data_IF_790814858053
#
_entry.id   IF_790814858053
#
_cell.length_a   1.000
_cell.length_b   1.000
_cell.length_c   1.000
_cell.angle_alpha   90.00
_cell.angle_beta   90.00
_cell.angle_gamma   90.00
#
_symmetry.space_group_name_H-M   'P 1'
#
loop_
_entity.id
_entity.type
_entity.pdbx_description
1 polymer ?
#
# COMPACT_ATOMS: atom_id res chain seq x y z
N UNK A 1 -21.13 -8.44 -38.55
CA UNK A 1 -21.08 -8.89 -37.20
C UNK A 1 -20.68 -7.97 -35.98
N UNK A 2 -21.34 -6.70 -35.93
CA UNK A 2 -21.35 -6.12 -35.02
C UNK A 2 -21.84 -6.64 -33.77
N UNK A 3 -21.04 -5.94 -32.51
CA UNK A 3 -20.27 -6.36 -31.19
C UNK A 3 -21.77 -5.20 -31.03
N UNK A 4 -22.36 -5.28 -30.03
CA UNK A 4 -23.47 -4.40 -29.46
C UNK A 4 -22.92 -4.34 -28.00
N UNK A 5 -22.47 -3.32 -27.78
CA UNK A 5 -21.80 -2.71 -26.45
C UNK A 5 -23.10 -1.88 -25.74
N UNK A 6 -23.34 -2.46 -24.60
CA UNK A 6 -24.28 -1.76 -24.24
C UNK A 6 -23.95 -0.37 -23.39
N UNK A 7 -25.19 0.84 -23.61
CA UNK A 7 -25.29 2.21 -23.34
C UNK A 7 -23.76 2.81 -22.31
N UNK A 8 -24.86 2.04 -20.89
CA UNK A 8 -23.56 1.92 -19.82
C UNK A 8 -22.09 1.89 -20.02
N UNK A 9 -21.19 0.74 -20.56
CA UNK A 9 -20.19 0.14 -20.91
C UNK A 9 -19.86 1.34 -21.88
N UNK A 10 -20.40 1.96 -22.85
CA UNK A 10 -19.37 2.76 -23.85
C UNK A 10 -19.62 4.00 -22.99
N UNK A 11 -20.09 4.85 -22.59
CA UNK A 11 -20.61 5.85 -21.63
C UNK A 11 -19.08 5.82 -20.60
N UNK A 12 -18.77 4.35 -19.79
CA UNK A 12 -17.89 4.85 -18.98
C UNK A 12 -16.30 5.10 -19.75
N UNK A 13 -16.15 4.64 -21.20
CA UNK A 13 -15.31 4.15 -21.57
C UNK A 13 -14.62 5.52 -22.02
N UNK A 14 -15.87 6.20 -22.89
CA UNK A 14 -15.50 7.46 -23.31
C UNK A 14 -15.22 8.53 -22.47
N UNK A 15 -15.69 8.83 -21.13
CA UNK A 15 -15.89 10.19 -20.27
C UNK A 15 -14.73 9.53 -19.15
N UNK A 16 -14.23 8.45 -18.82
CA UNK A 16 -13.47 8.09 -17.90
C UNK A 16 -14.29 8.71 -16.32
N UNK A 17 -15.41 9.60 -15.72
CA UNK A 17 -15.88 9.70 -14.83
C UNK A 17 -15.78 8.99 -13.57
N UNK A 18 -15.20 9.74 -12.55
CA UNK A 18 -15.17 9.00 -10.56
C UNK A 18 -16.46 9.41 -10.94
N UNK A 19 -17.02 7.84 -10.32
CA UNK A 19 -18.39 7.16 -10.40
C UNK A 19 -19.09 7.68 -8.78
N UNK A 20 -17.88 8.28 -8.14
CA UNK A 20 -18.15 8.24 -6.55
C UNK A 20 -17.76 9.89 -5.86
N UNK A 21 -18.95 10.97 -6.10
CA UNK A 21 -18.51 12.01 -4.82
C UNK A 21 -18.40 10.81 -3.54
N UNK A 22 -17.43 10.59 -2.75
CA UNK A 22 -17.01 9.63 -1.94
C UNK A 22 -16.59 10.64 -0.76
N UNK A 23 -17.06 11.40 -0.21
CA UNK A 23 -16.68 11.56 0.95
C UNK A 23 -16.89 11.08 2.67
N UNK A 24 -15.94 10.83 3.07
CA UNK A 24 -14.55 11.24 2.86
C UNK A 24 -13.75 10.15 1.80
N UNK A 25 -12.98 10.57 1.55
CA UNK A 25 -12.15 9.61 0.07
C UNK A 25 -11.44 8.24 0.89
N UNK A 26 -12.60 7.21 0.94
CA UNK A 26 -12.02 5.93 1.10
C UNK A 26 -10.59 5.25 0.11
N UNK A 27 -9.41 5.86 0.97
CA UNK A 27 -8.77 5.02 -0.08
C UNK A 27 -8.71 3.51 0.29
N UNK A 28 -9.26 2.67 -1.20
CA UNK A 28 -9.01 1.29 -0.52
C UNK A 28 -7.82 0.64 -1.06
N UNK A 29 -6.42 0.50 0.42
CA UNK A 29 -5.31 -0.44 -0.43
C UNK A 29 -5.55 -1.71 -0.13
N UNK A 30 -5.07 -2.32 -1.43
CA UNK A 30 -5.35 -3.88 -1.90
C UNK A 30 -4.95 -5.03 -0.55
N UNK A 31 -3.92 -4.00 0.12
CA UNK A 31 -3.49 -5.02 0.98
C UNK A 31 -3.02 -5.10 2.68
N UNK A 32 -4.17 -4.53 3.26
CA UNK A 32 -3.96 -4.64 4.71
C UNK A 32 -3.25 -3.90 5.77
N UNK A 33 -2.96 -2.63 5.19
CA UNK A 33 -2.63 -1.56 6.71
C UNK A 33 -4.27 -0.68 6.73
N UNK A 34 -4.81 -0.82 7.96
CA UNK A 34 -6.06 0.34 8.34
C UNK A 34 -5.20 1.18 8.95
N UNK A 35 -4.94 2.05 7.95
CA UNK A 35 -4.90 3.71 8.93
C UNK A 35 -5.89 4.44 9.04
N UNK A 36 -6.50 4.35 10.51
CA UNK A 36 -7.63 5.89 10.43
C UNK A 36 -6.83 7.16 10.51
N UNK A 37 -7.53 7.75 9.82
CA UNK A 37 -7.38 9.46 9.75
C UNK A 37 -8.72 10.13 10.47
N UNK A 38 -8.42 10.78 11.43
CA UNK A 38 -9.38 11.52 12.06
C UNK A 38 -8.44 13.29 12.19
N UNK A 39 -9.46 14.25 12.16
CA UNK A 39 -8.64 16.25 11.90
C UNK A 39 -7.88 15.93 13.25
N UNK A 40 -7.75 15.53 14.04
CA UNK A 40 -6.97 15.22 15.08
C UNK A 40 -5.58 14.69 14.98
N UNK A 41 -5.66 13.75 14.63
CA UNK A 41 -4.42 12.49 13.94
C UNK A 41 -3.65 12.66 12.88
N UNK A 42 -4.61 13.39 11.89
CA UNK A 42 -4.17 13.39 10.24
C UNK A 42 -2.96 13.88 10.23
N UNK A 43 -2.63 14.97 10.97
CA UNK A 43 -1.23 15.79 11.04
C UNK A 43 0.13 14.69 11.79
N UNK A 44 -0.46 14.24 12.80
CA UNK A 44 0.78 13.58 13.43
C UNK A 44 1.13 12.17 12.79
N UNK A 45 -0.36 11.30 12.30
CA UNK A 45 -0.06 10.28 11.66
C UNK A 45 0.53 10.49 9.80
N UNK A 46 0.67 12.04 9.73
CA UNK A 46 1.33 12.78 8.25
C UNK A 46 2.64 12.64 8.88
N UNK A 47 2.87 13.01 9.56
CA UNK A 47 4.34 13.29 10.17
C UNK A 47 5.13 12.40 10.88
N UNK A 48 4.31 11.53 11.29
CA UNK A 48 5.30 9.60 11.64
C UNK A 48 4.09 8.92 11.13
N UNK A 49 4.31 8.43 9.91
CA UNK A 49 4.16 6.98 9.70
C UNK A 49 3.73 6.34 10.28
N UNK A 50 3.05 4.97 10.66
CA UNK A 50 3.33 3.81 11.30
C UNK A 50 4.19 2.94 10.19
N UNK A 51 4.90 2.87 11.52
CA UNK A 51 6.31 1.20 10.83
C UNK A 51 5.54 0.29 10.17
N UNK A 52 5.47 -0.18 9.14
CA UNK A 52 4.80 -1.13 8.23
C UNK A 52 6.26 -2.24 7.52
N UNK A 53 5.50 -3.34 7.07
CA UNK A 53 6.34 -4.16 6.73
C UNK A 53 7.24 -3.65 5.53
N UNK A 54 6.51 -3.20 4.72
CA UNK A 54 7.10 -2.36 3.58
C UNK A 54 8.12 -1.04 3.96
N UNK A 55 7.67 -0.28 4.76
CA UNK A 55 8.55 0.77 5.27
C UNK A 55 9.85 0.29 5.87
N UNK A 56 9.77 -0.63 6.83
CA UNK A 56 10.98 -1.57 7.41
C UNK A 56 11.76 -1.55 6.13
N UNK A 57 11.18 -2.69 5.00
CA UNK A 57 11.54 -3.29 3.79
C UNK A 57 12.74 -2.16 3.73
N UNK A 58 12.66 -0.86 3.13
CA UNK A 58 13.08 -0.05 2.77
C UNK A 58 14.53 0.52 3.52
N UNK A 59 14.19 0.66 4.50
CA UNK A 59 15.03 0.90 5.92
C UNK A 59 16.38 -0.21 5.75
N UNK A 60 15.83 -1.41 5.38
CA UNK A 60 17.00 -2.55 5.81
C UNK A 60 17.31 -2.65 4.46
N UNK A 61 16.89 -2.03 3.04
CA UNK A 61 17.63 -1.88 2.02
C UNK A 61 18.64 -0.93 1.80
N UNK A 62 18.43 0.30 3.12
CA UNK A 62 19.51 1.26 3.12
C UNK A 62 20.69 0.74 4.09
N UNK A 63 20.62 -0.53 4.67
CA UNK A 63 21.55 -0.41 5.72
C UNK A 63 22.49 -1.99 5.22
N UNK A 64 21.82 -2.98 4.46
CA UNK A 64 22.24 -3.88 4.10
C UNK A 64 21.99 -4.68 2.26
N UNK A 65 23.21 -4.43 1.99
CA UNK A 65 23.43 -4.40 0.52
C UNK A 65 22.90 -5.92 -0.08
N UNK A 66 22.43 -6.79 0.68
CA UNK A 66 21.72 -8.21 0.16
C UNK A 66 20.23 -7.74 0.07
N UNK A 67 19.93 -6.60 0.99
CA UNK A 67 18.38 -6.68 1.00
C UNK A 67 18.35 -6.06 0.02
N UNK A 68 19.01 -5.56 -0.71
CA UNK A 68 19.18 -4.07 -2.09
C UNK A 68 18.76 -5.42 -3.20
N UNK A 69 19.42 -6.62 -3.03
CA UNK A 69 19.40 -7.41 -4.54
C UNK A 69 17.90 -7.80 -4.45
N UNK A 70 17.21 -8.18 -3.11
CA UNK A 70 15.53 -8.85 -3.40
C UNK A 70 14.27 -8.21 -3.71
N UNK A 71 13.85 -8.70 -4.38
CA UNK A 71 12.36 -8.08 -4.25
C UNK A 71 11.44 -8.15 -2.90
N UNK A 72 10.57 -7.63 -2.76
CA UNK A 72 10.11 -7.49 -1.35
C UNK A 72 9.02 -8.85 -1.27
N UNK A 73 8.72 -9.22 -2.45
CA UNK A 73 7.97 -10.83 -2.33
C UNK A 73 8.97 -11.77 -2.10
N UNK A 74 10.17 -11.78 -2.21
CA UNK A 74 11.06 -12.96 -1.24
C UNK A 74 11.58 -12.73 -0.16
N UNK A 75 11.53 -11.37 0.26
CA UNK A 75 12.20 -10.72 1.42
C UNK A 75 11.49 -11.82 2.75
N UNK A 76 10.48 -12.06 2.52
CA UNK A 76 10.24 -13.33 4.03
C UNK A 76 10.50 -14.75 3.95
N UNK A 77 11.67 -14.85 2.72
CA UNK A 77 12.87 -16.02 3.28
C UNK A 77 14.07 -15.64 3.62
N UNK A 78 14.17 -14.65 3.73
CA UNK A 78 15.35 -14.54 4.40
C UNK A 78 15.43 -13.12 5.38
N UNK A 79 14.14 -12.92 5.41
CA UNK A 79 13.92 -11.53 7.06
C UNK A 79 12.36 -12.02 7.47
N UNK A 80 12.64 -11.42 8.61
CA UNK A 80 11.46 -12.30 9.64
C UNK A 80 11.19 -10.57 10.24
N UNK A 81 9.26 -10.79 10.08
CA UNK A 81 9.22 -9.20 10.92
C UNK A 81 8.72 -9.61 12.11
N UNK A 82 8.97 -8.73 13.55
CA UNK A 82 8.98 -8.90 14.62
C UNK A 82 7.75 -7.56 14.81
N UNK A 83 6.31 -8.07 15.50
CA UNK A 83 5.33 -7.70 15.51
C UNK A 83 5.08 -6.86 17.13
N UNK A 84 6.01 -7.52 17.44
CA UNK A 84 6.01 -6.18 18.76
C UNK A 84 7.10 -5.09 19.18
N UNK A 85 8.13 -5.07 18.26
CA UNK A 85 9.25 -4.22 17.57
C UNK A 85 9.16 -3.44 16.47
N UNK A 86 7.57 -4.33 15.56
CA UNK A 86 7.63 -3.60 14.22
C UNK A 86 9.21 -3.50 13.27
N UNK A 87 10.10 -3.99 13.74
CA UNK A 87 11.27 -4.34 12.72
C UNK A 87 11.42 -5.46 12.04
N UNK A 88 12.38 -5.21 10.85
CA UNK A 88 12.70 -6.66 10.09
C UNK A 88 14.02 -7.27 10.61
N UNK A 89 14.32 -8.37 10.72
CA UNK A 89 15.48 -8.94 11.31
C UNK A 89 16.27 -10.05 9.68
N UNK A 90 17.42 -10.59 10.03
CA UNK A 90 17.77 -10.94 9.27
C UNK A 90 17.74 -12.45 9.64
N UNK A 91 17.06 -13.20 8.80
CA UNK A 91 17.47 -14.88 9.27
C UNK A 91 18.85 -15.43 9.02
N UNK A 92 19.55 -16.04 9.87
CA UNK A 92 20.95 -16.50 10.45
C UNK A 92 20.91 -17.74 9.65
#
# INVERSE_FOLDING_TARGET
>A
MGRYVSSNKAIWRIFSFAIHERYPTVVHLENGQRVYFNESNAADRAARPPSTTLTSFFTVCHTDDFARTLLYADMPRYYIWNASSNVVSKCS
#
